data_IF_730410943836
#
_entry.id   IF_730410943836
#
_cell.length_a   1.000
_cell.length_b   1.000
_cell.length_c   1.000
_cell.angle_alpha   90.00
_cell.angle_beta   90.00
_cell.angle_gamma   90.00
#
_symmetry.space_group_name_H-M   'P 1'
#
loop_
_entity.id
_entity.type
_entity.pdbx_description
1 polymer ?
#
# COMPACT_ATOMS: atom_id res chain seq x y z
N UNK A 1 -7.91 -13.23 15.46
CA UNK A 1 -9.68 -12.94 15.43
C UNK A 1 -10.22 -14.08 14.89
N UNK A 2 -11.68 -14.46 14.82
CA UNK A 2 -11.81 -15.28 13.96
C UNK A 2 -11.88 -15.29 12.75
N UNK A 3 -10.90 -16.36 11.90
CA UNK A 3 -10.80 -15.80 10.54
C UNK A 3 -12.31 -15.44 9.78
N UNK A 4 -12.67 -16.23 9.88
CA UNK A 4 -14.29 -15.97 9.08
C UNK A 4 -14.92 -15.06 9.50
N UNK A 5 -14.91 -14.17 9.97
CA UNK A 5 -14.91 -13.16 10.96
C UNK A 5 -14.34 -11.92 9.68
N UNK A 6 -13.13 -12.39 10.23
CA UNK A 6 -12.06 -11.39 8.99
C UNK A 6 -12.38 -11.20 7.80
N UNK A 7 -12.36 -12.36 7.38
CA UNK A 7 -12.50 -12.50 5.62
C UNK A 7 -14.18 -12.11 5.52
N UNK A 8 -15.29 -11.91 6.24
CA UNK A 8 -16.42 -11.12 6.17
C UNK A 8 -16.43 -9.18 6.31
N UNK A 9 -15.39 -9.05 6.87
CA UNK A 9 -14.93 -7.72 7.42
C UNK A 9 -13.86 -7.53 6.02
N UNK A 10 -13.68 -7.70 5.78
CA UNK A 10 -12.27 -7.68 4.35
C UNK A 10 -13.38 -7.55 3.07
N UNK A 11 -14.37 -8.83 2.73
CA UNK A 11 -15.41 -8.93 1.99
C UNK A 11 -16.54 -7.49 1.67
N UNK A 12 -16.80 -6.95 3.32
CA UNK A 12 -17.75 -6.03 3.15
C UNK A 12 -17.12 -4.37 2.99
N UNK A 13 -15.67 -4.15 2.92
CA UNK A 13 -14.77 -2.89 3.45
C UNK A 13 -14.94 -3.12 1.19
N UNK A 14 -14.25 -4.38 0.46
CA UNK A 14 -14.00 -4.46 -0.61
C UNK A 14 -15.63 -3.60 -1.47
N UNK A 15 -16.67 -4.45 -1.30
CA UNK A 15 -17.91 -4.15 -1.77
C UNK A 15 -18.35 -2.41 -1.42
N UNK A 16 -18.40 -1.88 -0.10
CA UNK A 16 -18.92 -0.87 0.48
C UNK A 16 -17.96 0.20 -0.29
N UNK A 17 -16.11 0.04 -0.69
CA UNK A 17 -15.15 0.66 -1.26
C UNK A 17 -15.21 1.15 -2.64
N UNK A 18 -16.15 -0.02 -3.14
CA UNK A 18 -16.17 -0.39 -4.78
C UNK A 18 -14.69 -0.79 -5.20
N UNK A 19 -13.76 -1.49 -4.32
CA UNK A 19 -12.78 -1.49 -4.95
C UNK A 19 -12.54 -2.16 -5.83
N UNK A 20 -11.41 -2.27 -7.20
CA UNK A 20 -11.79 -2.88 -8.31
C UNK A 20 -11.03 -4.04 -8.22
N UNK A 21 -10.11 -4.63 -7.54
CA UNK A 21 -9.69 -5.87 -7.40
C UNK A 21 -9.78 -6.16 -5.59
N UNK A 22 -9.02 -7.04 -5.17
CA UNK A 22 -8.44 -7.10 -3.76
C UNK A 22 -7.25 -6.42 -3.30
N UNK A 23 -7.49 -6.01 -2.23
CA UNK A 23 -6.28 -5.18 -2.02
C UNK A 23 -4.83 -6.02 -1.86
N UNK A 24 -3.93 -5.74 -1.73
CA UNK A 24 -2.42 -6.74 -2.20
C UNK A 24 -1.71 -6.19 -0.63
N UNK A 25 -2.35 -7.38 0.24
CA UNK A 25 -1.73 -7.24 1.66
C UNK A 25 -0.21 -7.73 1.93
N UNK A 26 0.73 -6.75 2.53
CA UNK A 26 2.12 -6.85 2.38
C UNK A 26 2.07 -7.87 4.17
N UNK A 27 3.31 -8.29 3.97
CA UNK A 27 4.30 -8.72 5.29
C UNK A 27 4.99 -7.57 6.11
N UNK A 28 4.35 -6.65 6.65
CA UNK A 28 4.73 -5.25 7.16
C UNK A 28 5.75 -5.09 8.31
N UNK A 29 6.77 -5.18 8.25
CA UNK A 29 8.24 -6.09 8.87
C UNK A 29 8.81 -4.40 10.09
N UNK A 30 8.15 -3.52 9.61
CA UNK A 30 8.18 -2.04 10.13
C UNK A 30 9.75 -1.74 9.33
N UNK A 31 10.30 -1.94 8.16
CA UNK A 31 11.46 -1.60 7.57
C UNK A 31 10.92 -0.36 6.33
N UNK A 32 11.19 -0.22 5.57
CA UNK A 32 11.76 0.87 4.48
C UNK A 32 11.06 0.35 2.80
N UNK A 33 10.63 -0.99 2.83
CA UNK A 33 11.10 -1.50 1.66
C UNK A 33 9.56 -1.46 0.49
N UNK A 34 9.47 -0.73 -0.32
CA UNK A 34 8.22 -0.20 -1.45
C UNK A 34 8.31 -1.41 -2.38
N UNK A 35 7.09 -1.94 -2.64
CA UNK A 35 7.08 -2.49 -3.79
C UNK A 35 6.28 -1.76 -4.65
N UNK A 36 6.47 -2.52 -6.23
CA UNK A 36 5.61 -2.00 -7.27
C UNK A 36 4.70 -3.62 -7.60
N UNK A 37 3.19 -3.09 -7.19
CA UNK A 37 2.22 -4.03 -6.79
C UNK A 37 0.86 -3.87 -8.51
N UNK A 38 1.97 -3.46 -9.66
CA UNK A 38 1.22 -3.05 -11.20
C UNK A 38 1.02 -4.64 -12.08
N UNK A 39 1.90 -5.48 -11.43
CA UNK A 39 2.14 -6.58 -12.25
C UNK A 39 0.59 -7.60 -11.27
N UNK A 40 -0.28 -8.16 -11.75
CA UNK A 40 -1.07 -8.96 -11.78
C UNK A 40 -0.66 -10.23 -10.85
N UNK A 41 1.01 -10.49 -10.92
CA UNK A 41 1.30 -11.57 -10.30
C UNK A 41 1.61 -12.27 -8.81
N UNK A 42 1.41 -10.77 -8.00
CA UNK A 42 1.43 -10.62 -6.61
C UNK A 42 0.19 -11.49 -5.81
N UNK A 43 -0.26 -11.67 -6.52
CA UNK A 43 -1.86 -12.16 -5.98
C UNK A 43 -1.96 -13.99 -6.02
N UNK A 44 -0.70 -14.32 -6.77
CA UNK A 44 -0.26 -15.48 -6.56
C UNK A 44 0.42 -16.38 -5.77
N UNK A 45 1.54 -15.49 -5.58
CA UNK A 45 2.84 -16.57 -4.92
C UNK A 45 3.46 -15.51 -3.66
N UNK A 46 2.77 -15.72 -2.41
CA UNK A 46 3.50 -15.05 -1.53
C UNK A 46 2.91 -14.03 -1.07
N UNK A 47 2.59 -13.62 0.15
CA UNK A 47 2.61 -12.55 0.62
C UNK A 47 4.01 -11.42 0.57
N UNK A 48 4.21 -10.42 -0.10
CA UNK A 48 5.55 -9.91 -0.59
C UNK A 48 5.64 -9.45 1.39
N UNK A 49 7.07 -9.25 1.44
CA UNK A 49 7.55 -8.75 2.76
C UNK A 49 7.87 -6.98 2.28
N UNK A 50 7.24 -6.03 2.65
CA UNK A 50 7.13 -4.55 2.21
C UNK A 50 6.48 -3.88 3.54
N UNK A 51 7.14 -2.74 3.10
CA UNK A 51 5.67 -1.43 4.40
C UNK A 51 5.36 -0.24 3.55
N UNK A 52 5.54 -0.77 2.02
CA UNK A 52 5.11 -0.31 1.18
C UNK A 52 4.71 -0.61 0.01
N UNK A 53 3.47 -0.07 -0.77
CA UNK A 53 3.53 -0.77 -2.35
C UNK A 53 3.18 0.53 -2.95
N UNK A 54 3.15 0.54 -4.04
CA UNK A 54 2.96 1.66 -5.29
C UNK A 54 2.27 0.73 -6.63
N UNK A 55 1.07 1.23 -7.19
CA UNK A 55 0.45 1.13 -8.17
C UNK A 55 0.39 1.64 -9.29
N UNK A 56 1.12 1.58 -10.23
CA UNK A 56 0.82 2.77 -11.94
C UNK A 56 -0.36 2.37 -12.65
N UNK A 57 -1.20 1.70 -12.40
CA UNK A 57 -2.26 0.87 -13.05
C UNK A 57 -3.38 0.74 -12.11
N UNK A 58 -4.77 1.18 -12.77
CA UNK A 58 -6.03 1.32 -12.45
C UNK A 58 -6.82 0.28 -11.47
N UNK A 59 -6.18 -0.98 -11.57
CA UNK A 59 -6.75 -2.05 -11.25
C UNK A 59 -5.82 -2.62 -9.53
N UNK A 60 -5.14 -2.46 -9.51
CA UNK A 60 -4.09 -2.63 -8.31
C UNK A 60 -4.57 -1.89 -7.16
N UNK A 61 -4.53 -2.67 -6.11
CA UNK A 61 -5.41 -1.49 -4.79
C UNK A 61 -3.99 -1.45 -3.91
N UNK A 62 -3.29 -0.40 -3.32
CA UNK A 62 -2.18 -0.51 -2.41
C UNK A 62 -3.11 -0.07 -1.36
N UNK A 63 -2.50 -1.20 -0.07
CA UNK A 63 -3.33 -1.06 1.11
C UNK A 63 -2.08 -1.40 2.46
N UNK A 64 -2.39 -0.65 3.65
CA UNK A 64 -1.50 -0.92 4.76
C UNK A 64 -2.08 -0.70 6.17
N UNK A 65 -2.11 -1.91 6.82
CA UNK A 65 -2.59 -2.24 7.67
C UNK A 65 -2.18 -1.77 9.30
N UNK A 66 -2.79 -1.06 10.00
CA UNK A 66 -2.63 -0.39 11.09
C UNK A 66 -3.17 -0.40 12.32
N UNK A 67 -2.76 -0.44 13.63
CA UNK A 67 -3.64 -0.10 14.87
C UNK A 67 -1.93 0.63 15.08
N UNK A 68 -2.45 2.37 15.57
CA UNK A 68 -1.74 3.10 15.73
C UNK A 68 -0.63 3.80 15.04
N UNK A 69 0.33 2.68 14.49
CA UNK A 69 1.50 3.21 13.44
C UNK A 69 0.55 4.07 12.08
N UNK A 70 1.33 5.14 12.03
CA UNK A 70 0.91 6.14 10.55
C UNK A 70 0.42 5.67 9.30
N UNK A 71 -0.71 5.56 9.09
CA UNK A 71 -0.45 5.71 7.26
C UNK A 71 -0.52 6.71 6.81
N UNK A 72 -0.17 6.17 5.53
CA UNK A 72 0.45 7.61 4.56
C UNK A 72 0.35 7.19 3.22
N UNK A 73 -1.03 7.83 2.56
CA UNK A 73 -1.16 7.72 1.34
C UNK A 73 -1.07 8.74 0.48
N UNK A 74 0.12 8.11 -0.52
CA UNK A 74 0.66 9.21 -1.92
C UNK A 74 0.19 9.10 -2.83
N UNK A 75 -0.15 10.45 -3.76
CA UNK A 75 -0.42 10.11 -5.49
C UNK A 75 0.76 11.16 -6.33
N UNK A 76 0.88 10.71 -7.24
CA UNK A 76 1.48 12.11 -8.29
C UNK A 76 0.12 13.34 -8.76
N UNK A 77 0.46 13.69 -8.51
CA UNK A 77 -0.70 14.99 -9.03
C UNK A 77 -1.08 14.75 -10.48
N UNK A 78 -0.61 14.29 -11.39
CA UNK A 78 -0.92 13.92 -12.54
C UNK A 78 -1.71 12.48 -12.66
N UNK A 79 -1.99 12.19 -11.42
CA UNK A 79 -2.80 10.59 -11.81
C UNK A 79 -2.22 9.67 -11.78
N UNK A 80 -0.67 9.25 -12.05
CA UNK A 80 -0.46 8.63 -13.15
C UNK A 80 0.53 6.81 -12.36
N UNK A 81 0.43 7.75 -10.54
CA UNK A 81 0.98 6.40 -9.56
C UNK A 81 0.30 7.22 -8.23
N UNK A 82 0.00 5.79 -7.57
CA UNK A 82 -0.06 6.02 -6.12
C UNK A 82 0.45 4.87 -5.33
N UNK A 83 0.55 5.36 -3.75
CA UNK A 83 1.00 4.53 -2.84
C UNK A 83 0.48 4.28 -1.81
N UNK A 84 0.53 3.73 -1.04
CA UNK A 84 0.35 3.07 0.38
C UNK A 84 1.59 2.96 0.96
N UNK A 85 1.70 3.74 2.51
CA UNK A 85 2.82 3.51 3.27
C UNK A 85 2.29 3.32 4.95
N UNK A 86 3.30 2.10 5.30
CA UNK A 86 3.07 1.66 6.61
C UNK A 86 4.03 2.50 7.44
N UNK A 87 4.05 3.63 8.01
CA UNK A 87 4.81 4.43 8.80
C UNK A 87 5.12 3.87 10.31
N UNK A 88 5.23 3.22 10.68
CA UNK A 88 5.25 2.77 12.16
C UNK A 88 7.19 3.97 12.51
N UNK A 89 7.17 3.81 13.76
CA UNK A 89 8.57 4.86 14.12
C UNK A 89 9.89 4.07 13.13
N UNK A 90 9.86 3.16 13.63
CA UNK A 90 11.11 2.45 12.97
C UNK A 90 11.33 2.86 11.07
N UNK A 91 10.23 2.55 10.03
CA UNK A 91 9.96 3.22 9.19
C UNK A 91 10.30 4.26 8.96
N UNK A 92 9.47 4.96 9.56
CA UNK A 92 9.98 6.62 9.98
C UNK A 92 11.07 7.44 9.69
N UNK A 93 11.75 6.81 10.65
CA UNK A 93 13.10 7.55 11.47
C UNK A 93 14.35 6.58 9.77
N UNK A 94 13.83 5.92 9.55
CA UNK A 94 14.71 4.97 8.52
C UNK A 94 14.58 5.61 7.26
N UNK A 95 13.12 6.05 7.00
CA UNK A 95 13.12 6.73 5.46
C UNK A 95 12.25 6.04 4.51
N UNK A 96 11.43 5.36 5.30
CA UNK A 96 9.88 4.09 4.24
C UNK A 96 9.55 5.88 3.15
N UNK A 97 8.76 6.91 3.73
CA UNK A 97 8.00 7.39 2.89
C UNK A 97 9.34 7.65 1.71
N UNK A 98 10.50 8.29 2.15
CA UNK A 98 11.74 9.02 1.47
C UNK A 98 11.75 7.93 0.33
N UNK A 99 12.37 7.10 0.69
CA UNK A 99 12.14 5.58 -0.32
C UNK A 99 11.24 5.16 -1.46
N UNK A 100 9.55 5.63 -0.64
CA UNK A 100 8.33 5.27 -1.35
C UNK A 100 8.20 6.43 -2.35
N UNK A 101 8.49 7.96 -2.33
CA UNK A 101 8.50 9.03 -2.77
C UNK A 101 9.76 9.06 -3.88
N UNK A 102 11.01 8.60 -3.89
CA UNK A 102 11.77 8.28 -4.78
C UNK A 102 11.47 7.01 -5.85
N UNK A 103 10.83 6.38 -5.05
CA UNK A 103 10.41 5.18 -6.24
C UNK A 103 9.18 5.29 -7.00
N UNK A 104 8.15 6.59 -6.37
CA UNK A 104 7.02 6.77 -7.47
C UNK A 104 7.71 7.40 -8.64
N UNK A 105 8.79 7.54 -8.92
CA UNK A 105 9.57 8.34 -9.78
C UNK A 105 9.75 9.71 -10.19
N UNK A 106 9.40 10.05 -11.59
CA UNK A 106 9.80 11.82 -11.63
C UNK A 106 8.48 12.27 -11.57
N UNK A 107 8.33 13.32 -10.54
CA UNK A 107 6.48 13.94 -10.65
C UNK A 107 6.94 15.41 -10.57
N UNK A 108 6.80 16.19 -10.72
CA UNK A 108 6.10 18.13 -10.74
C UNK A 108 5.66 18.08 -9.04
N UNK A 109 5.02 17.04 -8.74
CA UNK A 109 3.79 16.90 -7.49
C UNK A 109 3.80 15.79 -7.00
N UNK A 110 4.26 15.40 -5.47
CA UNK A 110 3.50 14.31 -5.16
C UNK A 110 2.71 14.84 -4.07
N UNK A 111 1.35 14.63 -3.52
CA UNK A 111 0.11 14.56 -2.75
C UNK A 111 0.20 13.55 -1.68
N UNK A 112 0.36 13.83 -0.29
CA UNK A 112 0.43 13.27 0.59
C UNK A 112 -0.54 13.26 1.85
N UNK A 113 -1.60 11.93 1.74
CA UNK A 113 -2.31 12.85 2.69
C UNK A 113 -2.42 11.33 4.21
#
# INVERSE_FOLDING_TARGET
DDEALVEANRQQLIQQAKLPSQPVWLDQVHGINAIDISDSDVNGTAVPQADASIARNQHSVCAVMTADCLPVLLCKADGSAVAAVHAGWRGLLSGVIENTVSQLGEAERVLAW
#
